data_IF_302366711948
#
_entry.id   IF_302366711948
#
_cell.length_a   1.000
_cell.length_b   1.000
_cell.length_c   1.000
_cell.angle_alpha   90.00
_cell.angle_beta   90.00
_cell.angle_gamma   90.00
#
_symmetry.space_group_name_H-M   'P 1'
#
loop_
_entity.id
_entity.type
_entity.pdbx_description
1 polymer ?
#
# COMPACT_ATOMS: atom_id res chain seq x y z
N UNK A 1 45.84 19.44 74.25
CA UNK A 1 45.14 19.33 73.60
C UNK A 1 45.45 17.91 72.52
N UNK A 2 45.38 17.09 72.69
CA UNK A 2 45.08 15.84 71.39
C UNK A 2 43.76 15.62 70.97
N UNK A 3 43.54 15.13 69.51
CA UNK A 3 42.49 15.31 69.39
C UNK A 3 43.05 13.62 68.66
N UNK A 4 42.38 12.30 68.69
CA UNK A 4 42.58 11.04 67.63
C UNK A 4 41.51 11.01 66.71
N UNK A 5 41.96 10.71 65.70
CA UNK A 5 40.71 10.36 64.61
C UNK A 5 40.86 8.53 64.61
N UNK A 6 39.26 8.64 63.92
CA UNK A 6 38.74 7.23 63.60
C UNK A 6 38.42 7.18 62.27
N UNK A 7 38.94 6.59 61.38
CA UNK A 7 38.71 6.36 60.44
C UNK A 7 37.87 5.27 60.06
N UNK A 8 36.21 5.66 59.88
CA UNK A 8 35.04 4.84 59.08
C UNK A 8 35.45 4.36 57.73
N UNK A 9 35.61 3.03 57.19
CA UNK A 9 35.94 2.93 56.06
C UNK A 9 34.18 2.31 55.92
N UNK A 10 33.65 2.43 54.39
CA UNK A 10 32.44 1.86 53.84
C UNK A 10 32.71 1.52 52.94
N UNK A 11 32.21 0.15 52.86
CA UNK A 11 32.57 -0.47 51.83
C UNK A 11 31.46 -0.67 50.38
N UNK A 12 32.05 -0.42 49.40
CA UNK A 12 31.03 0.00 48.09
C UNK A 12 30.02 -1.48 47.75
N UNK A 13 28.61 -0.60 46.86
CA UNK A 13 28.09 -1.09 46.06
C UNK A 13 27.85 -0.82 44.49
N UNK A 14 28.29 -0.75 43.65
CA UNK A 14 27.99 -0.47 42.90
C UNK A 14 26.81 -1.66 41.99
N UNK A 15 26.10 -1.19 41.38
CA UNK A 15 25.02 -2.54 41.16
C UNK A 15 24.66 -2.00 39.28
N UNK A 16 26.06 -2.64 38.43
CA UNK A 16 26.12 -2.21 37.63
C UNK A 16 24.68 -3.22 36.96
N UNK A 17 23.62 -3.01 36.59
CA UNK A 17 22.62 -4.03 36.16
C UNK A 17 23.44 -3.92 34.81
N UNK A 18 23.61 -5.02 34.38
CA UNK A 18 23.87 -5.86 33.00
C UNK A 18 22.37 -6.00 32.38
N UNK A 19 21.91 -5.12 31.61
CA UNK A 19 20.48 -5.67 31.00
C UNK A 19 20.98 -6.64 29.87
N UNK A 20 20.07 -7.57 30.00
CA UNK A 20 20.38 -8.73 28.65
C UNK A 20 20.28 -7.83 27.56
N UNK A 21 21.03 -7.18 26.61
CA UNK A 21 20.54 -6.53 25.61
C UNK A 21 19.69 -7.81 24.81
N UNK A 22 18.65 -8.08 25.08
CA UNK A 22 17.97 -8.78 24.21
C UNK A 22 17.20 -7.99 22.97
N UNK A 23 18.37 -7.87 21.80
CA UNK A 23 17.66 -7.68 20.76
C UNK A 23 16.66 -8.43 20.44
N UNK A 24 15.59 -7.94 20.18
CA UNK A 24 13.91 -8.54 19.70
C UNK A 24 14.82 -9.02 18.29
N UNK A 25 14.75 -10.10 18.65
CA UNK A 25 15.32 -10.75 16.90
C UNK A 25 14.15 -10.17 15.87
N UNK A 26 15.07 -9.56 14.82
CA UNK A 26 14.49 -8.74 13.58
C UNK A 26 13.19 -9.43 13.17
N UNK A 27 11.72 -8.43 13.81
CA UNK A 27 10.74 -9.12 13.07
C UNK A 27 10.66 -7.87 11.74
N UNK A 28 11.15 -8.97 10.29
CA UNK A 28 11.28 -8.91 9.27
C UNK A 28 9.86 -8.39 8.56
N UNK A 29 8.96 -8.62 9.18
CA UNK A 29 7.36 -8.98 8.19
C UNK A 29 6.66 -8.01 9.25
N UNK A 30 5.41 -7.14 8.56
CA UNK A 30 5.05 -6.57 9.48
C UNK A 30 3.58 -7.60 9.94
N UNK A 31 2.38 -7.69 10.72
CA UNK A 31 0.79 -8.29 10.35
C UNK A 31 0.68 -7.77 9.27
N UNK A 32 -0.55 -8.77 8.47
CA UNK A 32 -1.52 -8.68 7.52
C UNK A 32 -2.25 -7.66 7.92
N UNK A 33 -2.28 -6.48 6.86
CA UNK A 33 -3.53 -5.23 6.86
C UNK A 33 -4.72 -5.96 5.88
N UNK A 34 -6.15 -6.04 6.27
CA UNK A 34 -6.78 -5.63 5.30
C UNK A 34 -7.10 -4.30 4.77
N UNK A 35 -6.94 -4.48 3.02
CA UNK A 35 -6.99 -2.87 2.54
C UNK A 35 -8.72 -2.77 1.77
N UNK A 36 -9.26 -4.34 2.12
CA UNK A 36 -10.45 -3.95 1.78
C UNK A 36 -11.61 -4.50 2.50
N UNK A 37 -13.01 -4.28 2.08
CA UNK A 37 -14.25 -4.92 2.92
C UNK A 37 -15.24 -5.85 1.64
N UNK A 38 -14.33 -5.60 0.45
CA UNK A 38 -15.34 -6.53 -0.39
C UNK A 38 -14.75 -7.99 -0.61
N UNK A 39 -14.89 -8.86 -0.48
CA UNK A 39 -14.70 -10.34 -1.68
C UNK A 39 -14.09 -9.54 -3.09
N UNK A 40 -12.85 -9.91 -2.52
CA UNK A 40 -11.40 -9.93 -3.54
C UNK A 40 -11.45 -11.28 -4.57
N UNK A 41 -11.78 -10.73 -5.83
CA UNK A 41 -11.26 -11.85 -6.77
C UNK A 41 -9.96 -11.96 -7.35
N UNK A 42 -9.17 -12.56 -6.69
CA UNK A 42 -7.87 -12.46 -7.45
C UNK A 42 -6.98 -11.56 -8.00
N UNK A 43 -5.64 -11.43 -8.93
CA UNK A 43 -4.99 -10.52 -9.39
C UNK A 43 -4.88 -9.27 -8.91
N UNK A 44 -4.60 -9.29 -7.38
CA UNK A 44 -4.19 -8.39 -6.46
C UNK A 44 -2.43 -7.82 -6.83
N UNK A 45 -2.09 -6.68 -7.77
CA UNK A 45 -1.02 -6.22 -8.43
C UNK A 45 -0.75 -5.02 -7.45
N UNK A 46 0.63 -4.78 -7.55
CA UNK A 46 1.26 -4.12 -6.20
C UNK A 46 2.57 -3.41 -7.48
N UNK A 47 2.08 -1.48 -7.49
CA UNK A 47 3.08 -0.58 -7.95
C UNK A 47 3.88 -0.06 -6.86
N UNK A 48 5.25 0.95 -7.24
CA UNK A 48 5.95 1.26 -6.00
C UNK A 48 6.55 2.54 -6.66
N UNK A 49 6.05 4.02 -6.09
CA UNK A 49 6.95 5.25 -6.82
C UNK A 49 7.57 6.25 -5.42
N UNK A 50 8.79 5.90 -4.99
CA UNK A 50 8.56 6.71 -3.50
C UNK A 50 8.50 5.80 -2.64
N UNK A 51 8.27 6.55 -1.60
CA UNK A 51 7.33 5.97 -0.69
C UNK A 51 5.91 5.30 -0.63
N UNK A 52 5.62 5.79 -2.02
CA UNK A 52 4.17 5.47 -2.20
C UNK A 52 3.78 4.02 -2.39
N UNK A 53 2.75 3.27 -2.23
CA UNK A 53 2.55 1.71 -2.92
C UNK A 53 1.26 2.44 -3.15
N UNK A 54 0.96 1.13 -4.35
CA UNK A 54 -0.45 1.60 -5.00
C UNK A 54 -0.45 0.01 -5.13
N UNK A 55 -2.20 -0.45 -5.52
CA UNK A 55 -2.35 -1.96 -5.37
C UNK A 55 -3.86 -1.46 -5.32
N UNK A 56 -4.02 -2.68 -6.47
CA UNK A 56 -5.44 -2.69 -7.22
C UNK A 56 -6.12 -4.07 -7.23
N UNK A 57 -6.66 -4.47 -7.28
CA UNK A 57 -7.12 -6.15 -8.06
C UNK A 57 -8.72 -6.32 -8.30
N UNK A 58 -9.34 -7.37 -8.72
CA UNK A 58 -10.37 -7.65 -8.59
C UNK A 58 -11.54 -7.74 -7.50
N UNK A 59 -12.85 -6.98 -7.46
CA UNK A 59 -13.61 -7.31 -6.48
C UNK A 59 -14.80 -7.81 -6.99
N UNK A 60 -15.94 -8.21 -6.28
CA UNK A 60 -16.96 -8.82 -6.93
C UNK A 60 -18.35 -7.47 -6.70
N UNK A 61 -19.43 -7.78 -7.28
CA UNK A 61 -19.32 -8.40 -8.07
C UNK A 61 -18.95 -8.08 -9.89
N UNK A 62 -18.20 -7.01 -10.18
CA UNK A 62 -18.12 -6.73 -11.42
C UNK A 62 -17.11 -5.19 -11.63
N UNK A 63 -16.24 -5.33 -10.68
CA UNK A 63 -14.99 -4.30 -10.28
C UNK A 63 -14.19 -4.22 -10.02
N UNK A 64 -13.00 -3.64 -9.85
CA UNK A 64 -11.66 -3.39 -9.55
C UNK A 64 -11.39 -2.23 -8.65
N UNK A 65 -10.94 -2.38 -7.45
CA UNK A 65 -10.40 -1.65 -6.10
C UNK A 65 -9.06 -0.88 -6.89
N UNK A 66 -9.40 0.36 -6.53
CA UNK A 66 -7.71 0.69 -6.43
C UNK A 66 -7.58 1.55 -4.47
N UNK A 67 -6.31 1.06 -4.25
CA UNK A 67 -5.88 1.66 -3.01
C UNK A 67 -4.48 2.13 -3.17
N UNK A 68 -3.63 2.89 -2.09
CA UNK A 68 -2.50 3.46 -2.28
C UNK A 68 -1.78 4.02 -0.74
N UNK A 69 -0.85 3.67 -0.20
CA UNK A 69 -0.33 4.18 1.27
C UNK A 69 0.88 5.79 0.30
N UNK A 70 0.85 6.10 1.33
CA UNK A 70 1.95 7.59 0.72
C UNK A 70 3.13 7.54 1.89
N UNK A 71 3.14 6.59 3.17
CA UNK A 71 3.84 6.36 3.90
C UNK A 71 4.74 5.01 4.40
N UNK A 72 4.50 4.23 3.44
CA UNK A 72 5.41 2.99 3.08
C UNK A 72 4.53 2.22 3.35
N UNK A 73 3.52 2.26 3.49
CA UNK A 73 2.32 1.09 4.22
C UNK A 73 2.18 0.76 5.31
N UNK A 74 2.28 1.97 6.14
CA UNK A 74 1.90 2.07 7.15
C UNK A 74 0.16 2.42 7.14
N UNK A 75 -0.09 3.25 6.39
CA UNK A 75 -1.88 3.68 6.43
C UNK A 75 -2.27 3.90 5.02
N UNK A 76 -3.10 3.43 4.67
CA UNK A 76 -3.85 3.47 3.30
C UNK A 76 -4.97 4.13 3.14
N UNK A 77 -5.36 4.29 2.16
CA UNK A 77 -6.80 5.71 1.88
C UNK A 77 -7.79 4.43 1.22
N UNK A 78 -8.97 4.81 1.64
CA UNK A 78 -10.26 4.40 1.09
C UNK A 78 -9.88 3.33 -0.25
N UNK A 79 -10.73 2.90 -0.43
CA UNK A 79 -10.49 1.74 -1.61
C UNK A 79 -11.69 2.25 -2.60
N UNK A 80 -10.93 3.10 -3.77
CA UNK A 80 -11.93 3.47 -4.88
C UNK A 80 -12.13 2.47 -6.00
N UNK A 81 -13.50 2.70 -6.06
CA UNK A 81 -13.82 1.47 -6.87
C UNK A 81 -13.51 2.25 -8.41
N UNK A 82 -12.85 2.00 -8.91
CA UNK A 82 -12.97 2.21 -10.58
C UNK A 82 -13.53 1.64 -11.32
N UNK A 83 -14.42 2.06 -12.67
CA UNK A 83 -15.35 1.56 -12.91
C UNK A 83 -17.03 1.57 -12.61
N UNK A 84 -17.84 2.27 -12.57
CA UNK A 84 -19.05 3.08 -12.18
C UNK A 84 -20.22 1.52 -13.09
N UNK A 85 -21.00 1.18 -12.36
CA UNK A 85 -21.24 -0.08 -12.66
C UNK A 85 -22.65 0.31 -13.92
N UNK A 86 -22.37 1.73 -14.03
CA UNK A 86 -23.97 2.46 -15.37
C UNK A 86 -22.49 2.12 -16.31
N UNK A 87 -21.57 2.06 -16.58
CA UNK A 87 -20.74 2.34 -17.75
C UNK A 87 -20.04 0.89 -18.25
N UNK A 88 -19.49 -0.18 -17.52
CA UNK A 88 -19.27 -1.32 -17.97
C UNK A 88 -20.33 -2.37 -17.10
N UNK A 89 -20.44 -3.36 -18.00
CA UNK A 89 -21.21 -4.59 -17.84
C UNK A 89 -19.96 -5.98 -16.80
N UNK A 90 -18.75 -5.16 -17.39
CA UNK A 90 -17.68 -6.27 -16.86
C UNK A 90 -16.41 -5.17 -16.48
N UNK A 91 -15.65 -5.60 -15.46
CA UNK A 91 -14.35 -5.22 -15.15
C UNK A 91 -13.64 -6.42 -14.96
N UNK A 92 -12.31 -6.81 -15.32
CA UNK A 92 -10.88 -7.66 -15.03
C UNK A 92 -10.05 -7.61 -15.14
N UNK A 93 -8.78 -7.96 -14.44
CA UNK A 93 -7.47 -7.64 -14.69
C UNK A 93 -6.47 -6.82 -14.47
N UNK A 94 -7.25 -5.91 -13.63
CA UNK A 94 -6.48 -4.57 -13.42
C UNK A 94 -5.09 -4.92 -13.06
N UNK A 95 -4.33 -4.02 -13.36
CA UNK A 95 -2.90 -3.85 -13.34
C UNK A 95 -2.34 -1.99 -13.40
N UNK A 96 -1.07 -2.32 -12.42
CA UNK A 96 -1.05 -0.73 -12.39
C UNK A 96 0.48 -0.69 -12.51
N UNK A 97 0.80 0.50 -12.54
CA UNK A 97 2.30 0.37 -12.85
C UNK A 97 2.86 2.00 -12.81
N UNK A 98 3.76 2.41 -12.29
CA UNK A 98 4.77 4.08 -12.27
C UNK A 98 5.70 4.08 -13.00
N UNK A 99 5.59 5.13 -13.48
CA UNK A 99 6.42 5.17 -14.82
C UNK A 99 7.04 7.28 -15.03
N UNK A 100 7.82 7.77 -15.08
CA UNK A 100 8.21 9.08 -15.35
C UNK A 100 7.15 9.75 -14.32
N UNK A 101 7.08 9.88 -13.18
CA UNK A 101 6.38 10.47 -11.85
C UNK A 101 4.55 10.10 -12.09
N UNK A 102 4.32 9.23 -12.98
CA UNK A 102 2.66 9.10 -13.38
C UNK A 102 2.26 7.38 -12.92
N UNK A 103 1.51 7.56 -12.01
CA UNK A 103 0.90 6.19 -12.13
C UNK A 103 -0.31 5.65 -13.22
N UNK A 104 -0.18 4.34 -13.65
CA UNK A 104 -1.05 3.99 -15.03
C UNK A 104 -1.59 3.12 -13.94
N UNK A 105 -2.62 3.00 -14.41
CA UNK A 105 -3.69 2.10 -14.57
C UNK A 105 -4.26 1.12 -15.77
N UNK A 106 -4.66 0.03 -16.05
CA UNK A 106 -5.06 -0.55 -16.84
C UNK A 106 -5.71 -1.76 -16.90
N UNK A 107 -6.82 -2.37 -17.50
CA UNK A 107 -7.83 -2.89 -17.32
C UNK A 107 -8.67 -3.29 -18.40
N UNK A 108 -9.01 -4.75 -18.65
CA UNK A 108 -10.34 -5.09 -19.21
C UNK A 108 -11.92 -4.54 -18.71
N UNK A 109 -12.52 -4.09 -20.00
CA UNK A 109 -13.52 -3.96 -19.49
C UNK A 109 -14.68 -4.37 -20.75
N UNK A 110 -15.98 -4.43 -20.59
CA UNK A 110 -16.99 -4.76 -21.10
C UNK A 110 -18.09 -3.41 -21.01
N UNK A 111 -17.90 -2.56 -21.99
CA UNK A 111 -18.53 -1.34 -21.74
C UNK A 111 -20.41 -1.72 -22.08
N UNK A 112 -21.07 -1.27 -21.52
CA UNK A 112 -22.76 -1.76 -21.86
C UNK A 112 -23.17 -1.38 -23.55
N UNK A 113 -23.66 -2.38 -23.97
CA UNK A 113 -23.95 -2.94 -25.34
C UNK A 113 -22.94 -2.70 -26.17
N UNK A 114 -22.28 -3.33 -25.49
CA UNK A 114 -20.71 -3.89 -26.79
C UNK A 114 -20.41 -5.12 -26.43
N UNK A 115 -20.19 -5.62 -27.70
CA UNK A 115 -20.13 -7.39 -27.55
C UNK A 115 -18.83 -8.21 -26.97
N UNK A 116 -17.56 -7.00 -26.88
CA UNK A 116 -16.09 -7.79 -26.83
C UNK A 116 -15.81 -6.93 -26.11
N UNK A 117 -14.71 -7.18 -24.68
CA UNK A 117 -14.19 -6.37 -24.03
C UNK A 117 -12.66 -5.67 -24.41
N UNK A 118 -12.71 -4.70 -24.10
CA UNK A 118 -11.28 -3.64 -24.31
C UNK A 118 -10.59 -3.19 -23.56
N UNK A 119 -9.50 -3.05 -24.11
CA UNK A 119 -8.29 -2.53 -23.00
C UNK A 119 -8.82 -1.32 -22.27
N UNK A 120 -8.74 -0.29 -21.49
CA UNK A 120 -8.85 0.36 -21.28
C UNK A 120 -7.68 1.22 -20.12
N UNK A 121 -7.18 2.78 -20.12
CA UNK A 121 -6.06 3.25 -19.52
C UNK A 121 -6.46 4.49 -18.77
N UNK A 122 -6.00 4.33 -17.61
CA UNK A 122 -5.93 6.24 -16.71
C UNK A 122 -4.44 6.18 -16.66
N UNK A 123 -4.55 7.38 -16.15
CA UNK A 123 -3.27 8.05 -15.57
C UNK A 123 -3.82 8.75 -14.85
N UNK A 124 -2.84 8.83 -13.73
CA UNK A 124 -2.43 10.17 -12.61
C UNK A 124 -1.14 10.43 -12.50
N UNK A 125 -1.09 11.96 -12.76
CA UNK A 125 -0.05 13.06 -12.27
C UNK A 125 0.25 13.45 -11.09
N UNK A 126 -0.68 13.38 -10.22
CA UNK A 126 -0.52 13.76 -9.00
C UNK A 126 -0.41 12.08 -7.67
N UNK A 127 0.14 11.53 -7.89
CA UNK A 127 0.54 10.09 -6.88
C UNK A 127 -0.93 9.83 -6.90
N UNK A 128 -2.01 9.27 -8.02
CA UNK A 128 -3.31 8.82 -7.79
C UNK A 128 -4.18 9.62 -6.48
N UNK A 129 -4.23 10.63 -6.94
CA UNK A 129 -5.26 11.23 -6.29
C UNK A 129 -6.29 11.52 -7.11
N UNK A 130 -5.69 11.90 -8.58
CA UNK A 130 -7.22 12.15 -9.44
C UNK A 130 -6.52 11.81 -10.70
N UNK A 131 -7.54 11.21 -12.06
CA UNK A 131 -7.03 10.37 -13.25
C UNK A 131 -8.02 10.77 -14.48
N UNK A 132 -7.15 10.63 -15.11
CA UNK A 132 -7.63 10.63 -16.63
C UNK A 132 -8.43 10.17 -16.96
N UNK A 133 -9.87 10.81 -17.69
CA UNK A 133 -10.98 10.11 -18.44
C UNK A 133 -10.33 8.84 -18.53
N UNK A 134 -11.66 7.66 -18.58
CA UNK A 134 -10.86 6.25 -19.40
C UNK A 134 -11.05 6.62 -20.86
N UNK A 135 -9.82 5.74 -21.28
CA UNK A 135 -10.04 5.99 -23.12
C UNK A 135 -9.75 4.60 -23.83
N UNK A 136 -10.77 4.02 -24.52
CA UNK A 136 -10.37 2.90 -24.93
C UNK A 136 -9.43 2.89 -25.89
N UNK A 137 -8.62 1.65 -25.44
CA UNK A 137 -7.25 1.35 -26.08
C UNK A 137 -7.48 2.12 -27.75
N UNK A 138 -6.45 2.38 -27.84
CA UNK A 138 -6.20 3.17 -29.39
C UNK A 138 -6.46 2.02 -30.37
N UNK A 139 -7.32 1.86 -31.57
CA UNK A 139 -7.01 0.90 -32.66
C UNK A 139 -6.00 1.49 -33.30
N UNK A 140 -4.52 1.08 -33.31
CA UNK A 140 -3.70 1.04 -34.25
C UNK A 140 -4.43 0.99 -35.94
N UNK A 141 -3.82 2.42 -36.36
CA UNK A 141 -4.08 2.60 -37.75
C UNK A 141 -3.85 1.33 -38.46
#
# INVERSE_FOLDING_TARGET
MLKATWFVSQITFFLTLAFPLTSPAQVLWSEPVQLTDSIGFGDARASLHGDNIYVVGGASPVKFYYVRSTDGGITWSHAITHAPADTFEGCSQPDVVCSRGRVHLAWLAKPHGQLREQVYHISSSNGGETWTPPAPGVSAR
#
